data_IF_833618075093
#
_entry.id   IF_833618075093
#
_cell.length_a   1.000
_cell.length_b   1.000
_cell.length_c   1.000
_cell.angle_alpha   90.00
_cell.angle_beta   90.00
_cell.angle_gamma   90.00
#
_symmetry.space_group_name_H-M   'P 1'
#
loop_
_entity.id
_entity.type
_entity.pdbx_description
1 polymer ?
#
# COMPACT_ATOMS: atom_id res chain seq x y z
N UNK A 1 -21.99 -21.16 -21.45
CA UNK A 1 -20.34 -21.26 -22.64
C UNK A 1 -19.78 -20.67 -21.70
N UNK A 2 -18.36 -21.05 -21.55
CA UNK A 2 -17.35 -19.52 -21.08
C UNK A 2 -16.75 -19.16 -22.70
N UNK A 3 -16.74 -17.98 -23.11
CA UNK A 3 -16.52 -16.80 -23.96
C UNK A 3 -14.69 -16.66 -24.08
N UNK A 4 -14.03 -17.57 -24.47
CA UNK A 4 -12.65 -17.26 -24.57
C UNK A 4 -12.11 -15.98 -25.21
N UNK A 5 -12.54 -15.26 -25.97
CA UNK A 5 -12.29 -13.91 -26.36
C UNK A 5 -12.60 -12.77 -25.67
N UNK A 6 -13.41 -13.24 -24.37
CA UNK A 6 -13.70 -12.26 -23.20
C UNK A 6 -12.86 -12.82 -22.06
N UNK A 7 -12.34 -13.61 -22.06
CA UNK A 7 -11.40 -14.07 -20.86
C UNK A 7 -10.00 -13.85 -20.92
N UNK A 8 -9.46 -13.63 -22.16
CA UNK A 8 -7.75 -13.38 -22.61
C UNK A 8 -7.68 -11.62 -22.14
N UNK A 9 -8.89 -10.48 -21.99
CA UNK A 9 -8.07 -8.97 -21.51
C UNK A 9 -8.52 -9.28 -20.42
N UNK A 10 -8.69 -10.01 -19.37
CA UNK A 10 -9.78 -9.96 -18.09
C UNK A 10 -7.95 -10.68 -17.45
N UNK A 11 -7.52 -11.69 -18.10
CA UNK A 11 -6.81 -12.35 -17.50
C UNK A 11 -5.68 -11.83 -17.52
N UNK A 12 -5.08 -10.90 -18.70
CA UNK A 12 -4.02 -9.58 -19.08
C UNK A 12 -3.93 -8.48 -17.87
N UNK A 13 -5.55 -8.42 -17.42
CA UNK A 13 -5.29 -7.19 -16.13
C UNK A 13 -5.65 -8.13 -14.66
N UNK A 14 -5.71 -8.70 -14.57
CA UNK A 14 -6.09 -9.70 -13.52
C UNK A 14 -4.74 -10.28 -12.85
N UNK A 15 -4.10 -11.22 -14.12
CA UNK A 15 -3.09 -12.06 -13.95
C UNK A 15 -1.71 -10.87 -12.87
N UNK A 16 -1.43 -9.67 -13.36
CA UNK A 16 -0.17 -9.00 -12.56
C UNK A 16 -0.91 -8.05 -11.19
N UNK A 17 -2.59 -7.81 -11.24
CA UNK A 17 -3.00 -7.41 -10.09
C UNK A 17 -2.94 -8.39 -9.12
N UNK A 18 -3.03 -10.19 -9.64
CA UNK A 18 -2.81 -11.22 -8.62
C UNK A 18 -1.23 -11.04 -7.78
N UNK A 19 -0.44 -11.17 -8.97
CA UNK A 19 0.86 -11.03 -8.41
C UNK A 19 1.12 -10.01 -7.57
N UNK A 20 0.74 -8.86 -7.79
CA UNK A 20 0.83 -7.97 -6.86
C UNK A 20 0.41 -7.81 -5.38
N UNK A 21 -0.82 -8.68 -5.52
CA UNK A 21 -1.20 -8.62 -3.77
C UNK A 21 -0.01 -9.76 -3.31
N UNK A 22 -0.54 -10.86 -3.84
CA UNK A 22 0.22 -12.13 -3.41
C UNK A 22 2.37 -12.04 -3.57
N UNK A 23 3.20 -10.99 -4.12
CA UNK A 23 3.64 -10.31 -3.68
C UNK A 23 3.93 -9.61 -2.19
N UNK A 24 2.86 -8.91 -1.93
CA UNK A 24 2.49 -7.97 -0.76
C UNK A 24 2.84 -8.93 0.71
N UNK A 25 1.85 -10.30 0.25
CA UNK A 25 1.83 -11.38 1.30
C UNK A 25 3.11 -12.26 1.44
N UNK A 26 3.52 -12.60 0.62
CA UNK A 26 4.69 -13.04 0.75
C UNK A 26 5.60 -12.39 1.26
N UNK A 27 5.87 -10.80 1.42
CA UNK A 27 7.08 -10.38 2.52
C UNK A 27 6.78 -10.27 3.67
N UNK A 28 5.48 -10.46 4.09
CA UNK A 28 4.90 -10.87 5.24
C UNK A 28 5.54 -12.31 5.77
N UNK A 29 5.50 -13.36 4.99
CA UNK A 29 5.53 -14.89 5.09
C UNK A 29 7.05 -14.69 5.57
N UNK A 30 7.85 -14.80 4.82
CA UNK A 30 9.19 -14.35 4.67
C UNK A 30 10.08 -13.16 6.24
N UNK A 31 9.53 -12.56 6.83
CA UNK A 31 9.19 -11.83 7.48
C UNK A 31 8.87 -12.43 8.91
N UNK A 32 7.91 -13.49 8.65
CA UNK A 32 7.54 -14.06 10.14
C UNK A 32 8.69 -15.13 10.83
N UNK A 33 9.50 -15.85 9.85
CA UNK A 33 10.26 -16.42 10.60
C UNK A 33 11.37 -15.72 11.89
N UNK A 34 11.70 -14.25 11.38
CA UNK A 34 12.51 -13.34 11.99
C UNK A 34 11.76 -12.72 13.25
N UNK A 35 10.81 -12.55 12.97
CA UNK A 35 9.69 -11.93 14.16
C UNK A 35 9.77 -13.54 15.19
N UNK A 36 9.54 -14.28 14.77
CA UNK A 36 9.06 -15.46 15.74
C UNK A 36 10.54 -15.67 16.58
N UNK A 37 11.89 -15.67 15.78
CA UNK A 37 13.08 -15.62 16.23
C UNK A 37 13.26 -14.80 17.24
N UNK A 38 12.49 -13.82 17.69
CA UNK A 38 12.56 -12.93 18.37
C UNK A 38 11.42 -13.05 19.79
N UNK A 39 11.03 -14.17 19.99
CA UNK A 39 10.32 -14.32 20.90
C UNK A 39 8.88 -14.18 21.08
N UNK A 40 8.15 -14.62 22.08
CA UNK A 40 6.30 -14.97 22.04
C UNK A 40 6.00 -13.25 21.85
N UNK A 41 6.94 -12.69 22.88
CA UNK A 41 6.14 -10.83 23.14
C UNK A 41 6.37 -10.24 21.78
N UNK A 42 7.28 -10.49 21.20
CA UNK A 42 7.36 -9.50 19.59
C UNK A 42 6.01 -10.85 18.40
N UNK A 43 5.90 -11.56 18.79
CA UNK A 43 4.79 -12.21 17.69
C UNK A 43 3.38 -11.54 18.55
N UNK A 44 3.18 -11.69 19.46
CA UNK A 44 2.15 -11.27 19.81
C UNK A 44 1.73 -10.08 19.60
N UNK A 45 2.73 -8.99 19.96
CA UNK A 45 3.00 -7.39 19.07
C UNK A 45 3.02 -7.51 17.58
N UNK A 46 3.14 -8.42 16.87
CA UNK A 46 3.21 -8.44 15.30
C UNK A 46 1.88 -8.51 15.12
N UNK A 47 1.01 -9.41 15.52
CA UNK A 47 -0.30 -10.23 15.29
C UNK A 47 -1.30 -9.08 15.43
N UNK A 48 -0.74 -7.80 16.53
CA UNK A 48 -1.74 -7.03 16.92
C UNK A 48 -1.47 -5.74 16.09
N UNK A 49 0.06 -5.44 16.09
CA UNK A 49 0.02 -4.55 14.92
C UNK A 49 -0.63 -4.55 13.63
N UNK A 50 -0.72 -6.10 12.89
CA UNK A 50 -1.30 -6.62 11.82
C UNK A 50 -2.63 -6.05 11.68
N UNK A 51 -3.15 -6.05 12.80
CA UNK A 51 -5.07 -5.65 13.21
C UNK A 51 -4.64 -4.07 12.69
N UNK A 52 -4.06 -3.77 13.26
CA UNK A 52 -4.30 -2.11 13.43
C UNK A 52 -4.20 -1.73 11.98
N UNK A 53 -2.46 -2.33 11.30
CA UNK A 53 -2.75 -1.76 10.09
C UNK A 53 -3.58 -2.15 9.13
N UNK A 54 -3.85 -3.33 9.16
CA UNK A 54 -5.35 -3.50 8.00
C UNK A 54 -6.27 -2.68 8.74
N UNK A 55 -6.42 -2.26 9.86
CA UNK A 55 -8.02 -1.62 9.84
C UNK A 55 -7.87 -0.33 9.26
N UNK A 56 -6.37 0.27 9.57
CA UNK A 56 -6.00 1.95 8.43
C UNK A 56 -6.06 1.92 7.17
N UNK A 57 -5.17 0.42 6.38
CA UNK A 57 -4.86 0.00 5.37
C UNK A 57 -6.47 -0.02 4.30
N UNK A 58 -7.39 -0.48 5.24
CA UNK A 58 -9.11 -0.71 5.03
C UNK A 58 -9.52 0.76 4.53
N UNK A 59 -8.83 1.88 4.99
CA UNK A 59 -9.86 3.01 4.40
C UNK A 59 -8.89 3.66 3.16
N UNK A 60 -7.74 3.59 2.80
CA UNK A 60 -7.14 3.99 1.96
C UNK A 60 -7.04 2.99 0.81
N UNK A 61 -7.34 1.99 1.05
CA UNK A 61 -7.87 0.54 0.33
C UNK A 61 -8.76 1.02 -0.69
N UNK A 62 -9.67 0.96 0.07
CA UNK A 62 -11.19 1.75 -0.72
C UNK A 62 -11.53 2.72 -1.30
N UNK A 63 -10.64 3.82 -0.84
CA UNK A 63 -10.29 4.89 -1.61
C UNK A 63 -9.57 4.54 -3.44
N UNK A 64 -8.49 4.15 -2.83
CA UNK A 64 -7.98 3.49 -4.23
C UNK A 64 -8.92 3.26 -5.24
N UNK A 65 -9.82 2.13 -4.92
CA UNK A 65 -10.60 2.07 -6.00
C UNK A 65 -11.71 2.93 -6.26
N UNK A 66 -12.00 3.57 -5.91
CA UNK A 66 -12.51 5.06 -6.34
C UNK A 66 -11.88 5.57 -7.67
N UNK A 67 -10.49 5.89 -7.57
CA UNK A 67 -9.52 6.20 -7.90
C UNK A 67 -9.38 5.52 -9.91
N UNK A 68 -9.51 4.09 -9.27
CA UNK A 68 -9.51 3.19 -10.60
C UNK A 68 -10.55 3.55 -11.34
N UNK A 69 -12.10 3.58 -10.89
CA UNK A 69 -13.21 4.01 -11.82
C UNK A 69 -13.05 4.96 -12.51
N UNK A 70 -12.79 6.66 -11.35
CA UNK A 70 -13.07 7.44 -12.62
C UNK A 70 -11.70 7.70 -13.51
N UNK A 71 -10.35 7.18 -13.44
CA UNK A 71 -9.52 7.21 -14.25
C UNK A 71 -9.58 5.79 -15.33
N UNK A 72 -10.02 5.34 -15.07
CA UNK A 72 -10.50 4.17 -16.08
C UNK A 72 -12.04 4.89 -17.06
N UNK A 73 -12.34 5.45 -16.49
CA UNK A 73 -14.02 6.67 -17.32
C UNK A 73 -13.12 7.42 -18.01
N UNK A 74 -12.35 8.32 -17.48
CA UNK A 74 -11.42 9.34 -18.17
C UNK A 74 -10.41 8.22 -19.52
N UNK A 75 -10.02 7.38 -19.57
CA UNK A 75 -9.50 6.28 -20.36
C UNK A 75 -10.30 6.18 -21.44
N UNK A 76 -11.55 5.55 -21.26
CA UNK A 76 -12.73 5.18 -21.86
C UNK A 76 -13.50 5.92 -22.98
N UNK A 77 -13.32 8.01 -22.04
CA UNK A 77 -13.65 8.74 -22.79
C UNK A 77 -13.48 9.78 -23.64
N UNK A 78 -11.48 8.84 -23.68
CA UNK A 78 -10.55 9.78 -24.26
C UNK A 78 -10.26 11.04 -23.58
N UNK A 79 -10.17 11.19 -22.81
CA UNK A 79 -9.86 12.91 -21.66
C UNK A 79 -8.83 12.60 -21.17
N UNK A 80 -7.32 12.17 -21.43
CA UNK A 80 -5.94 12.18 -20.55
C UNK A 80 -5.88 13.04 -19.94
N UNK A 81 -6.10 14.96 -20.29
CA UNK A 81 -5.73 15.78 -19.64
C UNK A 81 -6.69 16.02 -18.39
N UNK A 82 -7.66 15.47 -17.96
CA UNK A 82 -8.58 15.20 -17.01
C UNK A 82 -8.34 13.97 -15.60
N UNK A 83 -7.27 13.56 -16.40
CA UNK A 83 -6.20 12.21 -15.58
C UNK A 83 -5.05 12.86 -14.94
N UNK A 84 -4.57 13.77 -14.90
CA UNK A 84 -3.42 14.28 -14.24
C UNK A 84 -4.59 15.44 -12.90
N UNK A 85 -5.34 15.95 -13.71
CA UNK A 85 -6.22 16.52 -12.56
C UNK A 85 -6.71 16.08 -11.59
N UNK A 86 -7.41 14.38 -12.08
CA UNK A 86 -8.07 14.03 -11.16
C UNK A 86 -7.18 13.17 -10.07
N UNK A 87 -5.96 13.14 -10.16
CA UNK A 87 -5.01 12.67 -9.58
C UNK A 87 -4.62 13.58 -8.34
N UNK A 88 -4.66 14.87 -8.52
CA UNK A 88 -4.58 15.90 -7.51
C UNK A 88 -5.74 15.75 -7.09
N UNK A 89 -6.94 16.26 -7.41
CA UNK A 89 -7.84 15.56 -7.03
C UNK A 89 -8.24 14.81 -5.88
N UNK A 90 -8.15 14.04 -6.46
CA UNK A 90 -8.29 12.32 -5.51
C UNK A 90 -7.22 12.23 -4.33
N UNK A 91 -5.78 13.07 -4.49
CA UNK A 91 -5.20 13.46 -3.55
C UNK A 91 -5.81 14.21 -2.67
N UNK A 92 -6.20 14.88 -2.66
CA UNK A 92 -6.43 16.17 -1.60
C UNK A 92 -7.40 15.96 -1.44
N UNK A 93 -9.03 14.86 -1.58
CA UNK A 93 -10.07 14.52 -1.21
C UNK A 93 -9.61 13.31 -0.40
N UNK A 94 -7.91 12.51 0.07
CA UNK A 94 -7.88 11.10 0.52
C UNK A 94 -7.25 12.15 1.93
N UNK A 95 -6.52 13.44 1.92
CA UNK A 95 -5.83 14.01 3.04
C UNK A 95 -6.53 14.58 3.83
N UNK A 96 -8.12 15.30 3.01
CA UNK A 96 -9.22 16.00 4.03
C UNK A 96 -9.84 14.31 4.79
N UNK A 97 -9.74 13.66 3.80
CA UNK A 97 -10.66 12.38 4.70
C UNK A 97 -10.01 11.34 5.61
N UNK A 98 -8.38 11.34 5.42
CA UNK A 98 -7.98 10.59 6.03
C UNK A 98 -7.49 10.96 7.11
N UNK A 99 -6.37 12.86 6.89
CA UNK A 99 -5.49 13.24 7.54
C UNK A 99 -6.52 13.10 8.63
N UNK A 100 -7.94 13.95 9.53
CA UNK A 100 -8.25 14.10 10.96
C UNK A 100 -8.16 12.90 11.59
N UNK A 101 -8.43 11.56 10.52
CA UNK A 101 -8.66 10.44 11.34
C UNK A 101 -7.26 9.44 11.72
N UNK A 102 -6.42 9.95 11.14
CA UNK A 102 -5.04 10.09 11.43
C UNK A 102 -4.41 10.72 12.52
N UNK A 103 -4.68 12.12 12.60
CA UNK A 103 -4.48 12.99 13.55
C UNK A 103 -5.21 12.42 15.16
N UNK A 104 -6.19 11.85 15.21
CA UNK A 104 -6.80 11.27 16.06
C UNK A 104 -6.09 9.56 16.46
N UNK A 105 -6.04 8.87 15.63
CA UNK A 105 -5.35 7.82 16.14
C UNK A 105 -3.64 8.09 16.55
N UNK A 106 -3.17 9.16 16.08
CA UNK A 106 -1.90 9.68 16.67
C UNK A 106 -1.81 10.58 18.03
N UNK A 107 -2.93 11.09 18.25
CA UNK A 107 -3.22 11.80 19.51
C UNK A 107 -3.45 10.45 20.59
N UNK A 108 -4.41 9.92 20.26
CA UNK A 108 -5.02 8.42 20.64
C UNK A 108 -4.31 7.06 20.48
N UNK A 109 -2.87 7.18 20.28
CA UNK A 109 -2.26 5.80 19.92
C UNK A 109 -2.53 4.55 20.98
N UNK A 110 -2.43 5.41 22.07
CA UNK A 110 -2.34 4.45 23.22
C UNK A 110 -3.58 3.40 23.56
N UNK A 111 -4.36 4.41 23.57
CA UNK A 111 -6.02 3.63 23.63
C UNK A 111 -6.28 2.91 22.84
N UNK A 112 -6.15 3.77 21.44
CA UNK A 112 -6.61 3.22 20.06
C UNK A 112 -5.54 1.65 19.71
N UNK A 113 -4.62 1.32 20.27
CA UNK A 113 -3.56 -0.17 20.15
C UNK A 113 -4.66 -0.48 21.64
N UNK A 114 -4.69 -0.64 22.37
CA UNK A 114 -5.11 -1.10 23.64
C UNK A 114 -6.70 -2.08 23.00
N UNK A 115 -7.23 -1.18 22.14
CA UNK A 115 -8.68 -2.07 22.07
C UNK A 115 -8.31 -3.39 21.03
N UNK A 116 -7.07 -3.58 20.52
CA UNK A 116 -6.48 -4.70 20.04
C UNK A 116 -6.20 -5.80 20.85
N UNK A 117 -5.50 -5.34 22.08
CA UNK A 117 -4.90 -6.38 23.28
C UNK A 117 -6.20 -7.00 23.99
N UNK A 118 -6.11 -8.00 24.07
CA UNK A 118 -6.76 -9.02 25.28
C UNK A 118 -6.07 -8.36 26.31
N UNK A 119 -6.89 -8.70 27.90
CA UNK A 119 -6.51 -7.77 28.85
C UNK A 119 -5.26 -8.98 29.56
N UNK A 120 -4.72 -9.79 29.79
CA UNK A 120 -4.02 -10.53 29.86
C UNK A 120 -2.42 -9.44 28.94
N UNK A 121 -2.24 -9.33 27.71
CA UNK A 121 -1.38 -8.68 27.29
C UNK A 121 0.20 -8.29 27.89
N UNK A 122 1.03 -8.74 27.90
CA UNK A 122 1.95 -8.09 28.35
C UNK A 122 2.65 -6.43 27.71
N UNK A 123 3.07 -6.36 28.96
CA UNK A 123 3.67 -4.65 29.12
C UNK A 123 4.88 -4.57 27.69
N UNK A 124 5.32 -5.77 27.55
CA UNK A 124 6.49 -6.10 26.70
C UNK A 124 5.52 -5.57 25.11
N UNK A 125 4.60 -6.44 24.71
CA UNK A 125 3.85 -6.17 23.71
C UNK A 125 3.24 -5.17 23.62
N UNK A 126 2.60 -4.57 24.94
CA UNK A 126 2.29 -3.19 24.24
C UNK A 126 3.20 -2.50 24.01
N UNK A 127 4.58 -1.93 24.00
CA UNK A 127 5.62 -1.12 24.51
C UNK A 127 5.82 -1.46 22.45
N UNK A 128 5.90 -2.15 22.19
CA UNK A 128 6.18 -2.57 20.94
C UNK A 128 4.81 -2.28 20.05
N UNK A 129 3.54 -2.73 20.13
CA UNK A 129 2.66 -1.64 19.29
C UNK A 129 2.68 -0.66 19.37
N UNK A 130 2.99 0.23 20.30
CA UNK A 130 3.39 1.40 20.79
C UNK A 130 4.08 2.42 19.92
N UNK A 131 5.02 1.88 19.85
CA UNK A 131 6.93 2.02 19.05
C UNK A 131 6.09 2.18 17.62
N UNK A 132 5.39 1.16 16.87
CA UNK A 132 4.85 0.71 15.82
C UNK A 132 3.61 2.12 15.21
N UNK A 133 2.95 2.48 16.21
CA UNK A 133 2.18 3.38 15.97
C UNK A 133 2.67 4.73 15.97
N UNK A 134 4.23 5.09 17.07
CA UNK A 134 5.47 6.61 16.69
C UNK A 134 5.65 6.35 15.65
N UNK A 135 6.43 5.03 15.14
CA UNK A 135 7.22 5.19 14.17
C UNK A 135 6.15 5.21 12.37
N UNK A 136 5.06 4.42 12.73
CA UNK A 136 4.55 4.04 11.22
C UNK A 136 3.33 5.64 10.90
N UNK A 137 2.66 6.47 12.09
CA UNK A 137 1.28 7.27 11.66
C UNK A 137 2.39 8.36 11.07
N UNK A 138 3.01 9.30 11.39
CA UNK A 138 3.84 9.94 10.84
C UNK A 138 4.11 10.06 9.49
N UNK A 139 4.51 9.02 9.27
CA UNK A 139 4.71 8.93 7.16
C UNK A 139 3.65 7.82 6.76
N UNK A 140 2.32 7.45 7.43
CA UNK A 140 1.49 6.74 6.41
C UNK A 140 0.80 7.66 5.18
N UNK A 141 1.15 9.13 5.25
CA UNK A 141 0.97 9.54 3.93
C UNK A 141 1.98 9.09 2.68
N UNK A 142 2.84 8.64 2.93
CA UNK A 142 3.79 7.60 1.95
C UNK A 142 2.45 6.55 1.52
N UNK A 143 2.26 5.99 2.54
CA UNK A 143 1.66 4.66 2.16
C UNK A 143 -0.10 5.37 1.21
N UNK A 144 -0.53 6.05 1.95
CA UNK A 144 -1.63 6.53 1.09
C UNK A 144 -1.49 7.02 -0.46
N UNK A 145 -0.28 8.01 -0.61
CA UNK A 145 0.40 8.21 -2.28
C UNK A 145 0.45 6.78 -3.05
N UNK A 146 1.24 6.12 -2.47
CA UNK A 146 1.42 4.26 -2.95
C UNK A 146 0.31 3.89 -3.14
N UNK A 147 -0.96 3.78 -2.27
CA UNK A 147 -2.19 3.02 -2.74
C UNK A 147 -2.92 4.08 -4.09
N UNK A 148 -2.84 5.28 -4.10
CA UNK A 148 -3.66 6.39 -4.79
C UNK A 148 -2.84 5.61 -5.91
N UNK A 149 -1.40 5.78 -6.42
CA UNK A 149 -1.00 5.31 -7.48
C UNK A 149 -1.28 3.94 -8.36
N UNK A 150 -0.93 2.81 -6.91
CA UNK A 150 -1.94 1.78 -7.58
C UNK A 150 -3.16 1.55 -8.24
N UNK A 151 -4.68 2.44 -7.96
CA UNK A 151 -5.43 2.71 -8.63
C UNK A 151 -5.26 2.96 -9.29
N UNK A 152 -4.55 4.24 -9.96
CA UNK A 152 -4.25 5.03 -10.87
C UNK A 152 -3.79 4.10 -12.09
N UNK A 153 -3.13 3.52 -11.74
CA UNK A 153 -2.36 2.44 -12.99
C UNK A 153 -3.31 1.58 -13.05
N UNK A 154 -3.80 0.58 -12.84
CA UNK A 154 -5.24 -0.38 -12.52
C UNK A 154 -5.91 0.51 -13.44
N UNK A 155 -6.49 1.99 -13.09
CA UNK A 155 -7.18 2.68 -13.91
C UNK A 155 -6.40 3.44 -15.20
N UNK A 156 -5.58 3.56 -15.22
CA UNK A 156 -4.69 3.41 -16.68
C UNK A 156 -4.42 2.36 -17.43
N UNK A 157 -4.77 1.11 -16.93
CA UNK A 157 -4.02 0.58 -17.93
C UNK A 157 -2.99 -0.05 -17.90
N UNK A 158 -2.02 1.00 -17.28
CA UNK A 158 -0.32 0.74 -16.69
C UNK A 158 -0.17 -0.45 -16.15
N UNK A 159 -0.61 -1.45 -15.98
CA UNK A 159 -0.16 -2.65 -15.07
C UNK A 159 1.35 -3.32 -15.09
N UNK A 160 2.03 -2.55 -16.26
CA UNK A 160 3.25 -3.40 -16.10
C UNK A 160 4.14 -2.01 -14.68
N UNK A 161 3.61 -0.76 -14.85
CA UNK A 161 4.17 0.30 -13.82
C UNK A 161 3.67 -0.23 -12.39
N UNK A 162 2.48 -0.74 -12.08
CA UNK A 162 1.84 -1.24 -11.16
C UNK A 162 2.78 -2.34 -10.52
N UNK A 163 2.98 -3.60 -11.38
CA UNK A 163 3.76 -5.02 -11.10
C UNK A 163 5.30 -4.69 -10.75
N UNK A 164 6.04 -3.70 -10.95
CA UNK A 164 7.33 -2.94 -11.51
C UNK A 164 7.51 -2.59 -9.93
N UNK A 165 6.74 -1.60 -9.80
CA UNK A 165 6.50 -0.68 -8.45
C UNK A 165 6.41 -1.55 -7.14
N UNK A 166 5.46 -2.22 -7.19
CA UNK A 166 5.07 -3.37 -6.22
C UNK A 166 5.81 -4.02 -5.74
N UNK A 167 6.69 -4.68 -6.72
CA UNK A 167 7.80 -5.96 -6.71
C UNK A 167 8.95 -4.95 -6.13
N UNK A 168 9.28 -4.28 -6.46
CA UNK A 168 10.35 -3.28 -5.93
C UNK A 168 9.94 -3.08 -4.48
N UNK A 169 9.16 -1.98 -4.26
CA UNK A 169 8.54 -1.91 -3.03
C UNK A 169 8.71 -2.91 -1.86
N UNK A 170 8.32 -4.36 -2.33
CA UNK A 170 8.18 -5.51 -1.80
C UNK A 170 9.74 -5.78 -1.38
N UNK A 171 10.79 -5.87 -2.42
CA UNK A 171 11.70 -6.35 -2.07
C UNK A 171 12.73 -4.93 -1.21
N UNK A 172 12.53 -3.72 -1.26
CA UNK A 172 13.05 -2.89 -0.39
C UNK A 172 12.65 -3.22 0.75
N UNK A 173 11.30 -3.61 1.40
CA UNK A 173 10.95 -3.81 2.39
C UNK A 173 11.31 -4.93 3.00
N UNK A 174 11.58 -6.13 2.44
CA UNK A 174 12.32 -7.30 3.04
C UNK A 174 14.02 -6.89 3.18
N UNK A 175 14.33 -6.25 2.15
CA UNK A 175 15.97 -5.97 2.38
C UNK A 175 16.37 -4.91 3.69
N UNK A 176 15.54 -3.94 3.67
CA UNK A 176 15.16 -3.07 4.75
C UNK A 176 14.99 -3.63 6.11
N UNK A 177 13.61 -4.57 6.12
CA UNK A 177 13.48 -5.27 7.74
C UNK A 177 14.50 -5.83 7.52
N UNK A 178 15.07 -7.04 6.76
CA UNK A 178 16.34 -8.08 7.16
C UNK A 178 17.15 -7.48 8.11
N UNK A 179 17.41 -6.48 7.36
CA UNK A 179 19.18 -5.69 8.09
C UNK A 179 19.05 -4.83 9.41
N UNK A 180 17.90 -4.16 9.46
CA UNK A 180 17.20 -3.36 10.61
C UNK A 180 16.50 -4.53 11.70
N UNK A 181 16.03 -5.42 11.24
CA UNK A 181 16.25 -6.19 12.68
C UNK A 181 16.84 -6.62 13.33
N UNK A 182 18.20 -6.92 12.48
CA UNK A 182 19.24 -7.47 13.17
C UNK A 182 19.82 -6.37 14.18
N UNK A 183 19.57 -5.16 13.91
CA UNK A 183 19.67 -3.67 14.71
C UNK A 183 19.62 -3.22 15.84
N UNK A 184 18.33 -2.96 15.43
CA UNK A 184 17.44 -2.52 16.21
C UNK A 184 15.98 -2.95 16.77
N UNK A 185 15.89 -4.76 16.34
CA UNK A 185 14.59 -5.80 16.62
C UNK A 185 13.55 -5.32 16.21
N UNK A 186 12.26 -5.21 16.60
CA UNK A 186 10.52 -4.94 16.38
C UNK A 186 11.11 -3.49 15.70
N UNK A 187 11.58 -2.57 16.33
CA UNK A 187 11.75 -0.90 15.95
C UNK A 187 12.12 -1.02 14.65
N UNK A 188 13.44 -1.83 14.03
CA UNK A 188 13.77 -1.87 12.70
C UNK A 188 12.72 -2.71 12.02
N UNK A 189 11.80 -3.72 12.24
CA UNK A 189 11.14 -4.02 11.05
C UNK A 189 9.72 -3.01 10.94
N UNK A 190 9.20 -2.12 11.82
CA UNK A 190 8.67 -1.11 11.80
C UNK A 190 9.19 0.59 10.76
N UNK A 191 10.77 0.43 10.89
CA UNK A 191 11.44 1.20 10.05
C UNK A 191 11.60 0.43 8.59
N UNK A 192 11.73 -0.63 8.59
CA UNK A 192 11.28 -1.10 7.00
C UNK A 192 10.63 -0.92 6.10
N UNK A 193 9.44 -0.43 6.84
CA UNK A 193 8.20 -0.38 6.33
C UNK A 193 7.69 0.86 5.85
N UNK A 194 8.24 1.58 6.68
CA UNK A 194 8.33 3.19 6.48
C UNK A 194 9.03 3.20 5.11
N UNK A 195 10.47 2.75 5.50
CA UNK A 195 11.81 3.00 4.17
C UNK A 195 10.79 3.00 2.84
N UNK A 196 10.31 1.67 3.00
CA UNK A 196 10.29 0.87 1.46
C UNK A 196 8.75 1.94 1.07
N UNK A 197 7.52 2.04 1.93
CA UNK A 197 7.03 3.44 2.14
C UNK A 197 7.44 4.78 0.85
N UNK A 198 8.41 5.25 1.58
CA UNK A 198 8.74 6.22 1.33
C UNK A 198 9.50 6.14 -0.40
N UNK A 199 10.29 4.96 -0.47
CA UNK A 199 11.01 4.94 -1.47
C UNK A 199 9.90 4.35 -2.97
N UNK A 200 8.76 3.78 -2.41
CA UNK A 200 7.98 3.60 -3.58
C UNK A 200 7.15 4.50 -3.67
N UNK A 201 6.74 5.80 -3.07
CA UNK A 201 6.38 6.82 -3.12
C UNK A 201 6.84 7.66 -4.03
N UNK A 202 8.40 7.54 -3.65
CA UNK A 202 9.40 8.74 -4.65
C UNK A 202 9.19 7.89 -6.24
N UNK A 203 9.28 6.67 -6.56
CA UNK A 203 9.00 6.07 -7.31
C UNK A 203 8.20 6.45 -8.30
N UNK A 204 6.84 5.88 -7.43
CA UNK A 204 6.06 6.26 -7.86
C UNK A 204 5.75 7.87 -8.66
N UNK A 205 5.80 8.98 -7.91
CA UNK A 205 6.27 10.20 -8.57
C UNK A 205 6.95 10.28 -9.41
N UNK A 206 7.49 9.82 -9.36
CA UNK A 206 8.99 10.06 -10.61
C UNK A 206 8.27 9.30 -11.74
N UNK A 207 7.81 8.15 -11.85
CA UNK A 207 6.85 7.04 -12.93
C UNK A 207 5.76 8.20 -13.65
N UNK A 208 5.10 8.77 -12.81
CA UNK A 208 3.80 9.63 -13.08
C UNK A 208 4.57 11.18 -13.86
N UNK A 209 5.79 11.59 -13.29
CA UNK A 209 6.21 12.84 -14.17
C UNK A 209 6.49 12.93 -15.32
N UNK A 210 7.59 11.65 -15.53
CA UNK A 210 8.11 11.05 -16.61
C UNK A 210 7.01 10.90 -17.78
N UNK A 211 5.78 10.41 -17.33
CA UNK A 211 4.49 10.54 -18.31
C UNK A 211 4.71 9.04 -19.13
N UNK A 212 5.48 8.50 -19.03
CA UNK A 212 5.76 6.88 -19.62
C UNK A 212 3.79 5.86 -19.31
N UNK A 213 3.52 6.43 -18.66
CA UNK A 213 2.22 5.59 -18.02
C UNK A 213 0.99 6.21 -19.09
N UNK A 214 1.03 6.87 -20.24
CA UNK A 214 -0.12 7.25 -20.72
C UNK A 214 -0.65 5.72 -21.73
N UNK A 215 -1.51 5.94 -21.50
CA UNK A 215 -2.15 4.50 -22.22
C UNK A 215 -2.21 4.68 -23.88
N UNK A 216 -1.23 3.58 -24.55
CA UNK A 216 -1.53 4.25 -25.84
C UNK A 216 -2.93 3.61 -26.34
N UNK A 217 -3.22 5.01 -26.42
CA UNK A 217 -4.48 5.40 -27.00
C UNK A 217 -4.65 4.46 -29.07
N UNK A 218 -5.03 3.45 -28.34
CA UNK A 218 -5.07 2.67 -29.89
C UNK A 218 -6.08 3.67 -30.88
N UNK A 219 -5.29 4.21 -31.91
CA UNK A 219 -5.64 4.27 -33.09
C UNK A 219 -6.11 3.46 -33.78
N UNK A 220 -7.90 3.04 -33.18
CA UNK A 220 -8.50 2.58 -34.23
C UNK A 220 -8.58 2.83 -35.83
N UNK A 221 -7.53 2.55 -36.46
CA UNK A 221 -8.00 2.42 -37.90
C UNK A 221 -8.77 1.54 -37.79
N UNK A 222 -9.90 2.30 -37.75
CA UNK A 222 -11.30 1.91 -38.43
C UNK A 222 -11.11 2.46 -39.96
N UNK A 223 -10.98 1.45 -40.54
CA UNK A 223 -11.00 0.87 -42.31
C UNK A 223 -12.41 -0.02 -42.61
#
# INVERSE_FOLDING_TARGET
>A
MVNVKLMTPGLSYGLPNMVQQASMWAVGLLISPLINGMGVEATASYAVVMQIYNFLAAIFQNSSKTVTTYVAQCVGTKQPEKIKKSVFVAFLQYMAFTLPFILVCAIFYKPVCGLFFKANASDLSKTYAYNFARIYLPFIVFSIVCNLFHGFYRGAKAMYHLFFVSIFGALVRYVASVILIKSMGMNGFYLGWVISWVVEAIVNIVLFCLGKWQPKLQENNET
#
